data_IF_815493283872
#
_entry.id   IF_815493283872
#
_cell.length_a   1.000
_cell.length_b   1.000
_cell.length_c   1.000
_cell.angle_alpha   90.00
_cell.angle_beta   90.00
_cell.angle_gamma   90.00
#
_symmetry.space_group_name_H-M   'P 1'
#
loop_
_entity.id
_entity.type
_entity.pdbx_description
1 polymer ?
#
# COMPACT_ATOMS: atom_id res chain seq x y z
N UNK A 1 45.92 34.05 40.77
CA UNK A 1 44.92 32.94 40.76
C UNK A 1 43.82 32.86 40.80
N UNK A 2 42.91 34.32 41.36
CA UNK A 2 41.47 34.60 41.07
C UNK A 2 40.18 34.81 40.47
N UNK A 3 41.24 34.84 38.96
CA UNK A 3 40.34 35.24 37.73
C UNK A 3 39.69 34.06 36.97
N UNK A 4 40.74 33.14 36.96
CA UNK A 4 39.67 31.63 36.24
C UNK A 4 39.07 31.35 36.64
N UNK A 5 38.27 31.61 37.85
CA UNK A 5 37.49 30.49 38.90
C UNK A 5 35.95 31.19 38.52
N UNK A 6 35.53 32.74 37.39
CA UNK A 6 34.53 33.33 37.30
C UNK A 6 34.07 33.24 35.63
N UNK A 7 34.90 32.08 34.89
CA UNK A 7 35.06 31.66 33.94
C UNK A 7 34.42 30.25 33.81
N UNK A 8 34.55 29.41 34.81
CA UNK A 8 34.05 28.33 35.37
C UNK A 8 33.12 27.87 35.31
N UNK A 9 31.99 28.87 36.15
CA UNK A 9 31.19 28.47 36.90
C UNK A 9 29.87 28.61 35.89
N UNK A 10 29.89 29.59 34.61
CA UNK A 10 29.34 29.56 33.78
C UNK A 10 28.96 28.52 32.51
N UNK A 11 30.33 27.74 32.86
CA UNK A 11 30.80 26.94 31.38
C UNK A 11 30.20 25.60 32.32
N UNK A 12 30.04 25.79 33.47
CA UNK A 12 29.52 23.85 33.85
C UNK A 12 28.10 24.29 34.10
N UNK A 13 27.26 25.55 34.23
CA UNK A 13 26.04 25.09 34.25
C UNK A 13 25.35 25.12 33.01
N UNK A 14 26.26 25.83 31.43
CA UNK A 14 25.90 25.26 30.39
C UNK A 14 25.78 24.04 30.02
N UNK A 15 27.18 22.96 29.98
CA UNK A 15 27.19 21.75 30.14
C UNK A 15 26.30 21.09 30.71
N UNK A 16 25.71 21.59 31.89
CA UNK A 16 24.72 20.66 33.01
C UNK A 16 23.73 20.77 32.35
N UNK A 17 22.94 22.28 31.70
CA UNK A 17 21.72 22.49 31.01
C UNK A 17 21.73 21.45 29.75
N UNK A 18 22.93 21.13 29.10
CA UNK A 18 22.44 20.12 28.16
C UNK A 18 22.25 18.76 28.30
N UNK A 19 22.87 18.48 29.61
CA UNK A 19 23.00 16.93 29.49
C UNK A 19 21.76 16.54 30.38
N UNK A 20 20.43 17.76 30.95
CA UNK A 20 19.53 17.20 31.47
C UNK A 20 18.53 17.92 29.91
N UNK A 21 19.01 18.01 29.19
CA UNK A 21 17.79 18.20 27.71
C UNK A 21 17.10 16.86 27.71
N UNK A 22 15.70 16.34 27.62
CA UNK A 22 15.25 14.96 27.80
C UNK A 22 15.51 14.62 26.41
N UNK A 23 16.60 13.94 26.20
CA UNK A 23 17.35 13.12 24.56
C UNK A 23 15.78 12.44 24.52
N UNK A 24 15.31 13.15 23.43
CA UNK A 24 13.96 12.40 22.87
C UNK A 24 14.15 10.91 22.49
N UNK A 25 13.16 10.51 23.64
CA UNK A 25 13.33 8.79 23.65
C UNK A 25 13.54 8.94 22.27
N UNK A 26 14.01 7.11 22.25
CA UNK A 26 14.18 6.92 20.95
C UNK A 26 12.63 6.44 20.40
N UNK A 27 11.92 6.75 19.61
CA UNK A 27 10.39 6.59 18.81
C UNK A 27 10.40 5.81 17.56
N UNK A 28 9.47 5.59 16.82
CA UNK A 28 9.31 4.59 15.96
C UNK A 28 9.42 5.45 14.70
N UNK A 29 10.35 5.65 13.82
CA UNK A 29 10.98 5.46 12.27
C UNK A 29 9.52 5.00 11.50
N UNK A 30 8.64 5.76 11.12
CA UNK A 30 7.51 5.01 10.04
C UNK A 30 7.77 5.26 8.59
N UNK A 31 7.60 4.63 7.77
CA UNK A 31 7.84 4.66 6.78
C UNK A 31 6.37 4.30 6.27
N UNK A 32 5.94 5.33 5.71
CA UNK A 32 4.37 5.50 4.86
C UNK A 32 4.14 5.47 3.51
N UNK A 33 3.41 4.26 2.62
CA UNK A 33 3.05 4.88 1.40
C UNK A 33 1.50 4.88 1.53
N UNK A 34 0.89 5.24 2.57
CA UNK A 34 -0.51 5.31 2.95
C UNK A 34 -0.80 6.65 3.01
N UNK A 35 -1.72 7.62 2.41
CA UNK A 35 -1.67 8.95 2.35
C UNK A 35 -2.30 9.20 3.71
N UNK A 36 -2.79 8.56 4.82
CA UNK A 36 -3.43 8.85 5.79
C UNK A 36 -2.54 8.94 6.90
N UNK A 37 -1.32 7.92 6.36
CA UNK A 37 -0.31 7.59 7.65
C UNK A 37 -0.17 8.36 8.92
N UNK A 38 0.64 9.96 7.88
CA UNK A 38 1.63 11.05 9.10
C UNK A 38 0.16 11.52 9.77
N UNK A 39 -1.21 11.68 9.73
CA UNK A 39 -2.21 11.80 10.24
C UNK A 39 -2.25 10.93 11.74
N UNK A 40 -2.33 9.55 10.87
CA UNK A 40 -2.58 8.65 12.37
C UNK A 40 -1.33 8.90 12.99
N UNK A 41 -0.07 8.87 13.04
CA UNK A 41 0.87 8.82 13.51
C UNK A 41 0.82 9.43 14.34
N UNK A 42 0.82 10.92 14.03
CA UNK A 42 0.38 12.07 15.03
C UNK A 42 -0.41 12.28 16.26
N UNK A 43 -1.92 11.53 16.00
CA UNK A 43 -3.09 10.79 16.52
C UNK A 43 -2.42 9.69 17.82
N UNK A 44 -1.71 8.82 17.28
CA UNK A 44 -1.01 7.78 17.85
C UNK A 44 -0.24 8.67 18.84
N UNK A 45 0.90 9.23 18.55
CA UNK A 45 1.88 10.05 19.57
C UNK A 45 0.88 10.72 20.02
N UNK A 46 0.25 11.53 20.19
CA UNK A 46 -0.85 12.74 20.70
C UNK A 46 -1.17 11.25 22.13
N UNK A 47 -1.79 10.18 21.54
CA UNK A 47 -2.52 10.02 22.97
C UNK A 47 -1.17 8.72 23.07
N UNK A 48 -0.34 7.97 22.69
CA UNK A 48 0.58 7.00 23.66
C UNK A 48 1.66 7.95 24.64
N UNK A 49 2.18 8.92 23.76
CA UNK A 49 3.24 9.76 24.50
C UNK A 49 4.71 9.36 24.03
N UNK A 50 4.42 8.36 22.46
CA UNK A 50 5.62 7.38 21.68
C UNK A 50 5.34 8.22 20.49
N UNK A 51 6.79 9.08 20.80
CA UNK A 51 7.17 9.78 19.41
C UNK A 51 7.08 8.78 18.18
N UNK A 52 5.94 9.23 16.61
CA UNK A 52 6.76 8.62 15.78
C UNK A 52 7.53 9.76 14.59
N UNK A 53 8.43 9.50 13.99
CA UNK A 53 9.17 10.10 12.87
C UNK A 53 8.31 9.71 11.66
N UNK A 54 7.48 10.42 10.62
CA UNK A 54 7.56 9.86 9.93
C UNK A 54 7.90 10.21 8.90
N UNK A 55 8.02 9.65 7.55
CA UNK A 55 8.53 9.10 6.36
C UNK A 55 7.46 9.05 5.35
N UNK A 56 7.03 9.99 4.50
CA UNK A 56 6.08 9.64 3.37
C UNK A 56 6.25 9.29 1.95
N UNK A 57 6.23 8.57 1.51
CA UNK A 57 6.38 7.99 -0.08
C UNK A 57 5.92 6.94 -0.69
N UNK A 58 5.88 6.49 -2.00
CA UNK A 58 4.57 6.24 -2.86
C UNK A 58 5.40 4.80 -2.37
N UNK A 59 4.10 3.62 -2.54
CA UNK A 59 4.71 2.18 -2.18
C UNK A 59 6.32 1.92 -3.15
N UNK A 60 6.41 2.09 -4.33
CA UNK A 60 7.62 1.63 -4.90
C UNK A 60 8.56 1.94 -4.40
N UNK A 61 8.68 3.44 -4.68
CA UNK A 61 10.26 4.34 -3.40
C UNK A 61 10.14 3.65 -2.52
N UNK A 62 9.24 3.33 -1.26
CA UNK A 62 9.13 2.75 -0.28
C UNK A 62 10.07 1.00 -0.17
N UNK A 63 9.33 0.39 -0.97
CA UNK A 63 10.31 -0.79 -1.12
C UNK A 63 11.50 -0.67 -1.69
N UNK A 64 12.02 0.17 -2.65
CA UNK A 64 13.30 0.39 -3.09
C UNK A 64 14.21 0.99 -2.38
N UNK A 65 13.50 1.58 -0.74
CA UNK A 65 14.48 2.29 -0.38
C UNK A 65 15.01 1.16 1.17
N UNK A 66 13.36 0.56 1.47
CA UNK A 66 13.84 -0.68 1.97
C UNK A 66 14.99 -1.20 1.44
N UNK A 67 14.70 -2.14 0.70
CA UNK A 67 15.58 -3.14 -0.02
C UNK A 67 17.12 -2.45 -0.08
N UNK A 68 17.26 -1.01 -0.69
CA UNK A 68 18.87 -0.66 -0.27
C UNK A 68 19.67 -0.80 0.53
N UNK A 69 18.63 -0.32 1.95
CA UNK A 69 19.00 0.17 3.24
C UNK A 69 19.68 -1.58 3.68
N UNK A 70 18.81 -2.65 3.53
CA UNK A 70 19.67 -3.95 3.33
C UNK A 70 19.90 -4.14 4.93
N UNK A 71 20.86 -4.40 5.29
CA UNK A 71 20.87 -4.80 7.06
C UNK A 71 21.27 -3.68 7.74
N UNK A 72 21.20 -2.52 7.03
CA UNK A 72 21.38 -1.01 7.96
C UNK A 72 20.08 -0.40 7.83
N UNK A 73 18.84 -0.90 8.40
CA UNK A 73 17.64 -0.72 7.84
C UNK A 73 17.44 1.05 9.01
N UNK A 74 16.84 1.91 8.11
CA UNK A 74 16.71 3.46 8.77
C UNK A 74 15.12 3.72 9.10
N UNK A 75 14.57 2.50 9.43
CA UNK A 75 12.76 2.07 9.75
C UNK A 75 11.98 1.71 10.41
N UNK A 76 11.78 1.60 11.32
CA UNK A 76 11.16 0.30 12.14
C UNK A 76 9.92 -0.02 12.29
N UNK A 77 8.78 0.55 11.02
CA UNK A 77 7.57 0.23 10.86
C UNK A 77 7.54 1.01 9.35
N UNK A 78 6.76 -0.19 8.52
CA UNK A 78 6.32 0.31 6.80
C UNK A 78 5.16 -0.01 6.64
N UNK A 79 4.18 0.71 6.18
CA UNK A 79 3.03 0.70 5.47
C UNK A 79 2.98 0.83 4.25
N UNK A 80 2.38 -0.28 3.32
CA UNK A 80 1.95 -0.23 2.17
C UNK A 80 1.18 -0.92 1.68
N UNK A 81 0.46 -0.86 0.28
CA UNK A 81 -0.49 -1.56 -0.12
C UNK A 81 0.06 -2.97 -1.20
N UNK A 82 0.27 -3.94 -0.96
CA UNK A 82 0.71 -5.02 -1.16
C UNK A 82 1.37 -6.55 -0.74
N UNK A 83 0.76 -7.52 -0.30
CA UNK A 83 1.08 -8.84 0.49
C UNK A 83 2.83 -9.09 -0.17
N UNK A 84 2.06 -9.29 -1.58
CA UNK A 84 3.41 -10.04 -2.49
C UNK A 84 4.78 -9.35 -2.23
N UNK A 85 4.99 -7.90 -2.01
CA UNK A 85 5.65 -7.26 -1.48
C UNK A 85 6.72 -7.16 -0.18
N UNK A 86 5.77 -7.57 0.67
CA UNK A 86 6.05 -8.10 2.28
C UNK A 86 6.44 -9.57 2.23
N UNK A 87 5.76 -10.02 1.04
CA UNK A 87 6.98 -11.61 1.49
C UNK A 87 7.69 -11.81 0.60
N UNK A 88 8.10 -10.53 -0.51
CA UNK A 88 9.65 -10.58 -0.80
C UNK A 88 10.88 -9.67 0.22
N UNK A 89 10.09 -8.76 1.18
CA UNK A 89 10.76 -8.11 1.95
C UNK A 89 11.41 -9.17 3.36
N UNK A 90 10.49 -10.35 3.33
CA UNK A 90 10.38 -11.08 4.39
C UNK A 90 11.27 -12.32 4.28
N UNK A 91 11.38 -12.41 2.85
CA UNK A 91 12.13 -13.64 2.28
C UNK A 91 13.70 -12.95 2.03
N UNK A 92 13.85 -11.56 1.99
CA UNK A 92 14.88 -11.24 1.92
C UNK A 92 15.78 -10.84 3.22
N UNK A 93 14.77 -11.01 4.56
CA UNK A 93 15.38 -11.04 5.70
C UNK A 93 15.20 -9.98 6.52
N UNK A 94 14.20 -8.82 5.91
CA UNK A 94 14.27 -7.46 6.41
C UNK A 94 13.54 -6.88 6.93
N UNK A 95 12.26 -8.22 7.67
CA UNK A 95 11.26 -8.02 8.56
C UNK A 95 11.40 -9.10 9.03
N UNK A 96 10.84 -8.38 10.87
CA UNK A 96 10.28 -9.31 11.94
C UNK A 96 8.96 -9.62 11.92
N UNK A 97 9.09 -11.16 12.55
CA UNK A 97 7.95 -11.68 12.88
C UNK A 97 7.88 -11.41 14.27
N UNK A 98 5.99 -11.90 14.43
CA UNK A 98 5.35 -12.41 15.85
C UNK A 98 5.13 -10.77 16.17
N UNK A 99 5.15 -9.58 15.42
CA UNK A 99 4.05 -8.20 16.25
C UNK A 99 2.79 -8.53 16.45
N UNK A 100 2.10 -9.21 15.76
CA UNK A 100 0.93 -9.16 15.18
C UNK A 100 -0.32 -9.59 16.43
N UNK A 101 -0.92 -7.81 16.97
CA UNK A 101 -1.13 -8.08 18.28
C UNK A 101 -2.47 -9.25 18.15
N UNK A 102 -2.28 -10.32 19.50
CA UNK A 102 -3.42 -11.32 19.74
C UNK A 102 -4.88 -10.53 19.62
N UNK A 103 -5.43 -9.48 20.20
CA UNK A 103 -6.59 -8.70 20.59
C UNK A 103 -7.18 -8.28 19.39
N UNK A 104 -6.73 -8.33 18.18
CA UNK A 104 -7.48 -7.42 17.12
C UNK A 104 -9.34 -7.97 16.99
N UNK A 105 -9.90 -7.41 16.64
CA UNK A 105 -11.34 -8.31 16.46
C UNK A 105 -11.00 -8.56 14.96
N UNK A 106 -10.39 -8.91 14.61
CA UNK A 106 -10.44 -9.64 13.03
C UNK A 106 -11.59 -10.21 12.52
N UNK A 107 -12.18 -9.66 11.24
CA UNK A 107 -12.76 -11.01 10.34
C UNK A 107 -12.17 -12.16 9.90
N UNK A 108 -12.92 -12.74 9.20
CA UNK A 108 -12.47 -14.23 8.97
C UNK A 108 -11.65 -14.18 7.72
N UNK A 109 -12.01 -12.98 6.44
CA UNK A 109 -11.07 -12.55 5.88
C UNK A 109 -10.03 -11.64 6.44
N UNK A 110 -10.34 -11.01 7.33
CA UNK A 110 -8.53 -10.29 8.15
C UNK A 110 -7.59 -11.33 8.24
N UNK A 111 -8.76 -12.23 9.37
CA UNK A 111 -7.19 -13.74 9.67
C UNK A 111 -6.70 -14.23 8.61
N UNK A 112 -7.11 -14.99 7.61
CA UNK A 112 -7.04 -15.31 6.06
C UNK A 112 -5.67 -14.61 5.99
N UNK A 113 -5.90 -13.20 5.82
CA UNK A 113 -4.71 -12.49 5.27
C UNK A 113 -3.02 -12.25 6.05
N UNK A 114 -3.32 -12.51 7.08
CA UNK A 114 -1.98 -12.69 8.56
C UNK A 114 -1.31 -13.98 7.83
N UNK A 115 -0.19 -14.05 7.55
CA UNK A 115 0.63 -14.77 7.57
C UNK A 115 1.16 -15.79 8.54
N UNK A 116 1.36 -17.04 8.14
CA UNK A 116 1.44 -18.05 9.39
C UNK A 116 2.86 -17.83 10.17
N UNK A 117 4.01 -17.35 9.59
CA UNK A 117 4.63 -16.63 10.56
C UNK A 117 4.57 -15.47 11.05
N UNK A 118 3.36 -14.59 10.99
CA UNK A 118 3.33 -12.88 11.50
C UNK A 118 4.16 -12.00 11.08
N UNK A 119 4.58 -12.00 9.50
CA UNK A 119 5.86 -11.56 9.26
C UNK A 119 5.14 -9.83 8.81
N UNK A 120 3.66 -9.60 8.39
CA UNK A 120 3.02 -8.52 8.78
C UNK A 120 1.76 -8.68 9.08
N UNK A 121 0.93 -7.48 9.44
CA UNK A 121 -0.27 -7.24 9.92
C UNK A 121 -1.13 -6.64 8.44
N UNK A 122 -2.19 -7.26 8.33
CA UNK A 122 -2.87 -6.68 7.42
C UNK A 122 -3.78 -5.40 8.06
N UNK A 123 -4.23 -4.44 7.49
CA UNK A 123 -4.60 -2.88 7.90
C UNK A 123 -6.01 -2.74 7.45
N UNK A 124 -6.63 -3.47 6.28
CA UNK A 124 -7.82 -3.17 5.35
C UNK A 124 -7.35 -3.51 4.01
N UNK A 125 -7.90 -4.00 3.04
CA UNK A 125 -7.46 -4.34 1.34
C UNK A 125 -8.67 -3.53 1.02
N UNK A 126 -7.31 -3.15 -0.53
CA UNK A 126 -8.09 -2.51 -1.66
C UNK A 126 -8.44 -3.58 -3.03
N UNK A 127 -8.38 -3.19 -4.18
CA UNK A 127 -8.39 -4.15 -5.45
C UNK A 127 -7.39 -3.71 -6.03
N UNK A 128 -6.63 -4.14 -7.43
CA UNK A 128 -5.25 -3.68 -7.22
C UNK A 128 -5.66 -3.16 -8.38
N UNK A 129 -6.53 -3.85 -9.38
CA UNK A 129 -7.10 -3.13 -10.61
C UNK A 129 -8.88 -3.36 -10.33
N UNK A 130 -9.36 -2.08 -10.69
CA UNK A 130 -10.75 -2.07 -11.45
C UNK A 130 -10.56 -1.10 -12.46
N UNK A 131 -11.98 -0.92 -13.32
CA UNK A 131 -12.59 0.30 -14.14
C UNK A 131 -12.79 0.66 -13.82
N UNK A 132 -12.31 1.99 -13.90
CA UNK A 132 -12.46 3.68 -13.94
C UNK A 132 -12.80 4.32 -15.03
N UNK A 133 -13.82 4.99 -15.45
CA UNK A 133 -14.47 5.29 -16.90
C UNK A 133 -15.68 6.45 -16.92
N UNK A 134 -15.32 6.93 -17.64
CA UNK A 134 -17.24 8.15 -17.55
C UNK A 134 -19.17 7.20 -17.14
N UNK A 135 -18.94 7.68 -16.06
CA UNK A 135 -20.74 7.20 -15.70
C UNK A 135 -21.25 6.80 -16.56
N UNK A 136 -21.67 7.49 -18.07
CA UNK A 136 -22.24 7.46 -19.15
C UNK A 136 -22.38 5.95 -20.14
N UNK A 137 -21.18 5.50 -19.62
CA UNK A 137 -20.77 4.57 -20.68
C UNK A 137 -20.21 2.82 -20.04
N UNK A 138 -20.95 2.39 -21.13
CA UNK A 138 -20.51 0.64 -20.20
C UNK A 138 -18.81 0.32 -20.05
N UNK A 139 -18.69 -0.34 -19.12
CA UNK A 139 -17.33 -0.81 -18.51
C UNK A 139 -17.38 -2.43 -19.28
N UNK A 140 -16.00 -3.02 -19.48
CA UNK A 140 -15.91 -4.69 -19.52
C UNK A 140 -16.39 -5.11 -18.37
N UNK A 141 -16.67 -6.55 -18.46
CA UNK A 141 -17.23 -7.09 -17.02
C UNK A 141 -16.05 -7.84 -16.34
N UNK A 142 -15.06 -8.57 -17.65
CA UNK A 142 -13.99 -9.13 -17.27
C UNK A 142 -12.55 -8.72 -18.01
N UNK A 143 -11.75 -9.04 -17.48
CA UNK A 143 -10.49 -8.74 -17.64
C UNK A 143 -10.24 -9.16 -19.76
N UNK A 144 -10.97 -10.18 -20.17
CA UNK A 144 -10.84 -10.74 -21.41
C UNK A 144 -11.63 -9.78 -22.51
N UNK A 145 -12.87 -9.10 -21.77
CA UNK A 145 -13.65 -8.01 -22.77
C UNK A 145 -12.87 -7.22 -22.79
N UNK A 146 -11.85 -6.46 -22.81
CA UNK A 146 -10.46 -5.39 -22.60
C UNK A 146 -10.13 -5.99 -24.49
N UNK A 147 -10.11 -7.47 -24.77
CA UNK A 147 -9.83 -7.69 -26.04
C UNK A 147 -10.60 -7.37 -27.05
N UNK A 148 -11.75 -6.74 -27.17
CA UNK A 148 -13.33 -6.32 -28.16
C UNK A 148 -12.67 -5.27 -29.18
N UNK A 149 -12.65 -5.33 -30.25
CA UNK A 149 -12.35 -3.71 -31.09
C UNK A 149 -12.80 -2.45 -30.67
N UNK A 150 -14.08 -2.94 -29.56
CA UNK A 150 -14.18 -1.39 -28.89
C UNK A 150 -13.49 -0.35 -28.09
N UNK A 151 -12.42 -1.71 -27.61
CA UNK A 151 -11.78 -1.33 -26.29
C UNK A 151 -9.95 -1.09 -26.99
N UNK A 152 -9.54 -1.61 -28.65
CA UNK A 152 -8.51 -0.90 -29.00
C UNK A 152 -7.97 -0.04 -28.77
N UNK A 153 -6.77 0.54 -28.71
CA UNK A 153 -6.02 1.72 -28.18
C UNK A 153 -6.57 2.57 -27.28
N UNK A 154 -7.83 1.93 -26.47
CA UNK A 154 -8.84 2.89 -25.78
C UNK A 154 -9.08 2.90 -24.22
N UNK A 155 -7.62 2.19 -24.28
CA UNK A 155 -7.77 1.50 -22.34
C UNK A 155 -5.96 1.64 -21.48
N UNK A 156 -6.06 2.24 -20.55
CA UNK A 156 -4.62 2.33 -19.76
C UNK A 156 -4.84 1.58 -18.89
N UNK A 157 -3.18 1.15 -18.13
CA UNK A 157 -2.96 0.76 -16.88
C UNK A 157 -1.63 1.35 -16.28
N UNK A 158 -1.26 1.09 -15.01
CA UNK A 158 -0.14 1.96 -14.67
C UNK A 158 1.08 0.67 -14.50
N UNK A 159 2.14 1.61 -14.39
CA UNK A 159 3.63 0.44 -14.84
C UNK A 159 3.31 -0.64 -13.75
N UNK A 160 3.82 -1.63 -13.08
CA UNK A 160 3.75 -2.75 -11.83
C UNK A 160 5.32 -1.97 -11.45
N UNK A 161 6.68 -2.02 -12.40
CA UNK A 161 7.37 -1.63 -11.72
C UNK A 161 7.70 -0.39 -11.19
N UNK A 162 7.22 0.86 -11.41
CA UNK A 162 7.19 2.09 -10.59
C UNK A 162 5.96 2.10 -9.74
N UNK A 163 4.72 1.64 -9.70
CA UNK A 163 3.45 1.75 -9.18
C UNK A 163 3.35 0.02 -8.60
N UNK A 164 3.96 0.02 -7.01
CA UNK A 164 4.36 -1.35 -6.21
C UNK A 164 2.72 -1.88 -6.65
N UNK A 165 1.40 -1.18 -5.72
CA UNK A 165 0.17 -1.53 -5.73
C UNK A 165 -0.19 -2.29 -7.00
N UNK A 166 0.01 -2.25 -8.20
CA UNK A 166 -0.32 -2.61 -9.95
C UNK A 166 0.33 -3.74 -9.59
N UNK A 167 1.67 -4.13 -9.40
CA UNK A 167 2.29 -5.30 -9.47
C UNK A 167 1.02 -6.88 -9.52
N UNK A 168 0.51 -6.85 -8.64
CA UNK A 168 -0.47 -8.11 -8.17
C UNK A 168 -1.74 -8.05 -9.09
N UNK A 169 -1.81 -6.97 -9.40
CA UNK A 169 -2.75 -7.04 -11.03
C UNK A 169 -2.18 -7.90 -12.10
N UNK A 170 -1.06 -7.71 -12.42
CA UNK A 170 -0.08 -8.31 -13.13
C UNK A 170 -0.13 -9.75 -12.78
N UNK A 171 0.05 -10.35 -11.76
CA UNK A 171 0.18 -11.12 -11.19
C UNK A 171 -1.12 -12.46 -11.46
N UNK A 172 -2.09 -11.50 -10.85
CA UNK A 172 -3.62 -12.02 -11.17
C UNK A 172 -3.76 -12.26 -12.55
N UNK A 173 -3.69 -11.30 -13.04
CA UNK A 173 -4.23 -11.72 -14.88
C UNK A 173 -3.07 -13.08 -14.98
N UNK A 174 -2.03 -13.14 -15.05
CA UNK A 174 -1.03 -14.52 -14.81
C UNK A 174 -1.90 -15.73 -14.45
N UNK A 175 -1.92 -15.58 -13.03
CA UNK A 175 -2.77 -16.46 -12.45
C UNK A 175 -3.79 -17.18 -13.17
N UNK A 176 -4.77 -16.15 -13.44
CA UNK A 176 -6.20 -16.72 -13.94
C UNK A 176 -6.69 -16.93 -15.41
N UNK A 177 -5.16 -16.56 -15.81
CA UNK A 177 -5.15 -17.53 -17.43
C UNK A 177 -3.85 -18.41 -17.55
N UNK A 178 -3.69 -18.87 -16.46
CA UNK A 178 -2.78 -20.25 -16.57
C UNK A 178 -1.42 -20.12 -16.28
N UNK A 179 -1.15 -19.04 -15.76
CA UNK A 179 0.14 -18.51 -15.03
C UNK A 179 1.44 -19.11 -16.26
N UNK A 180 2.50 -19.54 -16.03
CA UNK A 180 3.75 -19.22 -17.18
C UNK A 180 3.43 -20.90 -17.98
N UNK A 181 3.34 -20.46 -19.73
CA UNK A 181 3.51 -19.33 -20.66
C UNK A 181 2.25 -18.90 -20.79
N UNK A 182 0.81 -19.23 -20.58
CA UNK A 182 -0.47 -19.05 -21.40
C UNK A 182 -0.99 -17.48 -20.66
N UNK A 183 -0.41 -17.00 -19.79
CA UNK A 183 -0.92 -15.57 -19.47
C UNK A 183 -0.01 -14.58 -19.79
N UNK A 184 1.33 -15.32 -20.03
CA UNK A 184 1.96 -13.76 -21.18
C UNK A 184 1.08 -13.78 -22.49
N UNK A 185 0.60 -14.82 -22.85
CA UNK A 185 0.04 -14.66 -24.42
C UNK A 185 -1.08 -13.80 -24.16
N UNK A 186 -2.12 -13.66 -22.98
CA UNK A 186 -3.00 -12.50 -22.33
C UNK A 186 -2.76 -11.08 -22.41
N UNK A 187 -0.99 -11.26 -21.86
CA UNK A 187 -0.24 -9.74 -21.58
C UNK A 187 -0.14 -9.45 -22.75
N UNK A 188 0.23 -10.13 -23.87
CA UNK A 188 1.13 -9.43 -25.02
C UNK A 188 -0.83 -9.61 -25.97
N UNK A 189 -1.25 -9.86 -25.92
CA UNK A 189 -2.33 -9.83 -26.21
C UNK A 189 -3.30 -8.57 -26.12
N UNK A 190 -3.12 -8.16 -24.80
CA UNK A 190 -3.52 -6.76 -23.86
C UNK A 190 -2.42 -5.71 -24.97
N UNK A 191 -1.34 -6.22 -24.94
CA UNK A 191 -0.24 -4.96 -25.47
C UNK A 191 -0.81 -5.11 -27.13
N UNK A 192 -1.34 -6.06 -28.16
CA UNK A 192 -1.49 -6.24 -29.29
C UNK A 192 -2.62 -5.38 -29.55
N UNK A 193 -4.09 -5.05 -28.27
CA UNK A 193 -5.15 -4.61 -28.38
C UNK A 193 -4.99 -3.06 -28.39
N UNK A 194 -3.42 -2.42 -27.60
CA UNK A 194 -3.17 -1.13 -27.91
C UNK A 194 -3.03 -0.87 -26.27
N UNK A 195 -3.57 -1.26 -25.10
CA UNK A 195 -2.94 -1.29 -23.79
C UNK A 195 -1.88 0.05 -23.62
N UNK A 196 -2.33 0.77 -22.88
CA UNK A 196 -1.27 1.91 -22.80
C UNK A 196 -0.89 1.84 -21.67
N UNK A 197 0.16 2.62 -21.47
CA UNK A 197 1.24 2.09 -19.81
C UNK A 197 1.71 3.34 -19.44
N UNK A 198 1.11 3.96 -17.99
CA UNK A 198 1.78 4.80 -17.27
C UNK A 198 2.61 4.53 -16.15
N UNK A 199 3.02 5.68 -15.35
CA UNK A 199 4.18 5.61 -14.21
C UNK A 199 3.28 5.51 -13.04
N UNK A 200 2.45 6.02 -12.97
CA UNK A 200 1.27 5.45 -11.93
C UNK A 200 -0.17 6.57 -12.01
N UNK A 201 -1.24 5.93 -11.54
CA UNK A 201 -2.49 5.88 -10.72
C UNK A 201 -2.47 7.21 -11.69
N UNK A 202 -1.70 8.39 -11.10
CA UNK A 202 -1.95 10.32 -11.30
C UNK A 202 -1.84 10.02 -13.06
N UNK A 203 -1.10 9.71 -13.59
CA UNK A 203 -0.99 9.50 -14.79
C UNK A 203 -2.14 9.04 -15.50
N UNK A 204 -2.29 8.17 -15.71
CA UNK A 204 -3.31 7.31 -15.55
C UNK A 204 -4.71 7.57 -16.10
N UNK A 205 -5.01 8.60 -15.17
CA UNK A 205 -5.92 9.16 -14.31
C UNK A 205 -6.52 10.57 -15.58
N UNK A 206 -5.46 10.60 -15.15
CA UNK A 206 -4.92 12.24 -16.23
C UNK A 206 -5.30 11.51 -17.26
N UNK A 207 -5.14 10.35 -18.63
CA UNK A 207 -4.86 10.23 -20.12
C UNK A 207 -6.42 10.15 -19.81
N UNK A 208 -7.09 9.19 -19.40
CA UNK A 208 -8.34 9.45 -18.95
C UNK A 208 -9.51 10.86 -19.19
N UNK A 209 -8.85 11.74 -18.13
CA UNK A 209 -9.65 12.58 -17.74
C UNK A 209 -9.73 13.57 -19.10
N UNK A 210 -8.49 13.47 -20.13
CA UNK A 210 -8.24 14.18 -21.02
C UNK A 210 -9.03 13.47 -22.47
N UNK A 211 -9.41 12.17 -22.18
CA UNK A 211 -10.05 11.26 -22.93
C UNK A 211 -9.16 10.65 -24.57
N UNK A 212 -7.95 10.28 -24.09
CA UNK A 212 -6.82 9.92 -24.19
C UNK A 212 -7.32 8.29 -24.78
N UNK A 213 -7.84 7.71 -23.20
CA UNK A 213 -8.48 6.89 -23.20
C UNK A 213 -9.49 6.88 -22.60
N UNK A 214 -10.65 5.76 -22.83
CA UNK A 214 -11.95 5.90 -22.48
C UNK A 214 -12.40 4.98 -20.93
N UNK A 215 -11.06 4.11 -20.82
CA UNK A 215 -11.15 3.51 -19.26
C UNK A 215 -9.47 2.95 -19.24
N UNK A 216 -10.08 3.72 -17.66
CA UNK A 216 -8.70 3.15 -16.54
C UNK A 216 -8.82 2.22 -16.25
N UNK A 217 -7.26 1.02 -15.86
CA UNK A 217 -7.18 0.01 -14.87
C UNK A 217 -6.29 0.60 -13.80
N UNK A 218 -6.71 1.02 -12.34
CA UNK A 218 -6.32 1.77 -11.52
C UNK A 218 -6.33 0.90 -10.47
N UNK A 219 -6.01 1.28 -9.33
CA UNK A 219 -6.37 0.80 -7.82
C UNK A 219 -7.84 1.31 -6.91
N UNK A 220 -8.88 0.66 -6.61
CA UNK A 220 -9.63 0.81 -6.35
C UNK A 220 -9.98 1.96 -5.39
N UNK A 221 -9.21 2.50 -4.89
CA UNK A 221 -8.46 3.72 -3.56
C UNK A 221 -9.21 4.78 -4.52
N UNK A 222 -8.05 4.86 -5.39
CA UNK A 222 -7.68 5.78 -6.70
C UNK A 222 -8.97 5.53 -7.30
N UNK A 223 -9.92 4.60 -7.90
CA UNK A 223 -10.99 4.97 -8.56
C UNK A 223 -12.03 5.66 -7.97
N UNK A 224 -12.39 4.98 -6.69
CA UNK A 224 -13.23 5.51 -5.67
C UNK A 224 -13.09 6.99 -5.49
N UNK A 225 -12.12 7.32 -4.97
CA UNK A 225 -11.58 8.77 -4.94
C UNK A 225 -12.01 9.81 -5.80
N UNK A 226 -11.66 9.43 -6.99
CA UNK A 226 -11.79 10.47 -7.91
C UNK A 226 -13.72 10.32 -8.37
N UNK A 227 -13.88 9.31 -8.38
CA UNK A 227 -15.55 8.65 -8.54
C UNK A 227 -16.39 9.86 -7.23
N UNK A 228 -16.03 10.00 -6.05
CA UNK A 228 -16.06 10.79 -4.86
C UNK A 228 -16.42 12.49 -4.79
N UNK A 229 -15.14 12.20 -6.05
CA UNK A 229 -14.58 14.25 -5.81
C UNK A 229 -15.69 14.59 -7.13
N UNK A 230 -15.89 13.88 -8.01
CA UNK A 230 -16.56 14.05 -9.47
C UNK A 230 -17.90 13.42 -9.41
N UNK A 231 -18.52 13.61 -8.62
CA UNK A 231 -20.06 12.65 -8.91
C UNK A 231 -20.78 12.62 -10.03
N UNK A 232 -20.94 11.87 -10.58
CA UNK A 232 -21.91 11.53 -11.92
C UNK A 232 -20.92 11.39 -13.53
N UNK A 233 -19.94 11.82 -12.91
CA UNK A 233 -18.86 12.31 -13.79
C UNK A 233 -18.03 10.89 -14.06
N UNK A 234 -17.56 10.25 -13.03
CA UNK A 234 -16.87 8.96 -12.86
C UNK A 234 -17.78 7.50 -12.36
N UNK A 235 -17.61 6.84 -13.18
CA UNK A 235 -18.27 5.74 -12.01
C UNK A 235 -17.00 3.68 -12.20
N UNK A 236 -16.79 3.39 -11.13
CA UNK A 236 -16.43 2.47 -11.28
C UNK A 236 -16.89 1.06 -10.81
N UNK A 237 -16.46 0.32 -11.92
CA UNK A 237 -16.47 -1.48 -11.89
C UNK A 237 -15.56 -2.15 -11.89
N UNK A 238 -16.63 -2.93 -10.92
CA UNK A 238 -15.36 -4.12 -10.75
C UNK A 238 -15.55 -5.39 -11.73
N UNK A 239 -14.06 -5.88 -12.26
CA UNK A 239 -14.52 -6.85 -13.51
C UNK A 239 -14.86 -8.13 -12.31
N UNK A 240 -15.24 -9.23 -12.94
CA UNK A 240 -15.28 -10.43 -12.10
C UNK A 240 -13.57 -10.76 -12.10
N UNK A 241 -12.99 -11.70 -11.11
CA UNK A 241 -12.19 -12.11 -10.55
C UNK A 241 -11.05 -10.65 -10.48
N UNK A 242 -11.35 -9.40 -9.95
CA UNK A 242 -10.64 -8.78 -9.14
C UNK A 242 -9.96 -9.27 -8.29
N UNK A 243 -8.65 -8.62 -7.98
CA UNK A 243 -7.43 -9.21 -7.30
C UNK A 243 -7.47 -8.14 -5.73
N UNK A 244 -7.67 -9.03 -5.03
CA UNK A 244 -7.50 -8.70 -3.69
C UNK A 244 -6.20 -8.26 -3.25
N UNK A 245 -5.81 -6.91 -2.90
CA UNK A 245 -4.34 -5.77 -2.70
C UNK A 245 -4.48 -5.79 -1.31
N UNK A 246 -4.10 -6.17 -0.35
CA UNK A 246 -4.05 -6.11 1.42
C UNK A 246 -2.88 -5.18 1.43
N UNK A 247 -3.67 -3.94 2.24
CA UNK A 247 -3.34 -3.03 3.18
C UNK A 247 -1.95 -3.73 4.18
N UNK A 248 -0.72 -3.56 4.42
CA UNK A 248 0.21 -4.37 4.99
C UNK A 248 1.25 -3.62 6.10
N UNK A 249 1.35 -3.75 7.15
CA UNK A 249 2.21 -3.09 7.81
C UNK A 249 3.26 -3.97 8.29
N UNK A 250 4.21 -3.76 7.87
CA UNK A 250 5.57 -4.61 8.21
C UNK A 250 6.67 -3.97 9.77
N UNK A 251 7.73 -4.95 9.80
CA UNK A 251 8.34 -4.92 10.70
C UNK A 251 9.80 -4.75 10.71
N UNK A 252 11.00 -3.58 10.96
CA UNK A 252 12.09 -3.57 10.79
C UNK A 252 12.41 -5.45 11.80
N UNK A 253 13.55 -5.81 11.17
CA UNK A 253 14.54 -7.11 12.17
C UNK A 253 14.85 -7.00 12.86
N UNK A 254 15.60 -6.00 13.48
CA UNK A 254 16.06 -5.47 13.96
C UNK A 254 15.66 -4.30 15.23
N UNK A 255 14.19 -4.65 15.57
CA UNK A 255 13.79 -3.80 16.72
C UNK A 255 13.89 -4.66 17.95
N UNK A 256 14.63 -3.26 18.91
CA UNK A 256 15.06 -4.26 20.45
C UNK A 256 13.34 -4.59 21.00
N UNK A 257 13.35 -5.38 22.10
CA UNK A 257 12.04 -5.66 22.85
C UNK A 257 11.27 -4.63 23.45
N UNK A 258 11.78 -3.13 23.39
CA UNK A 258 10.94 -1.84 23.37
C UNK A 258 10.19 -1.25 22.44
N UNK A 259 11.18 -1.53 21.62
CA UNK A 259 10.29 -1.08 20.34
C UNK A 259 9.57 -2.27 19.32
N UNK A 260 9.70 -3.52 19.41
CA UNK A 260 8.79 -4.47 19.15
C UNK A 260 7.13 -4.38 20.39
N UNK A 261 7.25 -3.62 21.26
CA UNK A 261 6.31 -3.43 22.18
C UNK A 261 5.32 -2.35 21.64
N UNK A 262 6.31 -1.00 21.21
CA UNK A 262 5.77 0.24 20.44
C UNK A 262 5.11 -0.06 19.47
N UNK A 263 5.53 -0.97 18.51
CA UNK A 263 5.70 -0.95 17.78
C UNK A 263 3.69 -1.74 17.60
N UNK A 264 3.79 -2.58 18.06
CA UNK A 264 2.57 -3.91 18.30
C UNK A 264 1.49 -2.44 19.14
N UNK A 265 1.54 -1.74 19.40
CA UNK A 265 0.68 -0.13 20.02
C UNK A 265 0.80 0.37 18.92
N UNK A 266 1.35 0.46 18.23
CA UNK A 266 0.91 1.44 17.02
C UNK A 266 0.07 0.59 16.05
N UNK A 267 0.35 -0.90 15.89
CA UNK A 267 -0.46 -1.48 14.95
C UNK A 267 -2.07 -1.32 15.53
N UNK A 268 -2.17 -2.16 16.86
CA UNK A 268 -3.41 -1.56 18.07
C UNK A 268 -4.02 -0.37 17.23
N UNK A 269 -3.52 0.29 17.85
CA UNK A 269 -3.58 2.17 16.96
C UNK A 269 -4.70 2.37 15.70
N UNK A 270 -4.03 1.78 14.86
CA UNK A 270 -4.07 2.00 13.40
C UNK A 270 -4.89 1.22 12.88
N UNK A 271 -5.78 -0.04 13.89
CA UNK A 271 -6.44 -1.23 13.34
C UNK A 271 -7.91 -0.47 14.60
N UNK A 272 -7.49 0.81 15.39
CA UNK A 272 -8.42 0.89 16.42
C UNK A 272 -9.86 1.24 16.01
N UNK A 273 -11.33 1.27 16.30
CA UNK A 273 -12.36 2.07 15.22
C UNK A 273 -12.05 3.82 15.00
N UNK A 274 -11.39 4.06 15.95
CA UNK A 274 -11.09 5.48 15.93
C UNK A 274 -10.36 5.92 15.06
N UNK A 275 -8.76 5.13 14.57
CA UNK A 275 -8.31 5.43 13.44
C UNK A 275 -8.50 5.13 12.50
N UNK A 276 -9.27 4.00 12.20
CA UNK A 276 -9.78 3.36 10.69
C UNK A 276 -11.22 4.72 10.62
N UNK A 277 -11.99 4.97 11.72
CA UNK A 277 -12.55 6.21 11.26
C UNK A 277 -11.79 7.67 10.52
N UNK A 278 -11.04 7.85 11.03
CA UNK A 278 -10.29 9.13 11.43
C UNK A 278 -9.69 8.73 9.54
N UNK A 279 -9.42 7.51 9.55
CA UNK A 279 -8.83 7.37 7.71
C UNK A 279 -9.51 7.22 6.57
N UNK A 280 -10.94 6.75 6.92
CA UNK A 280 -11.94 7.12 6.15
C UNK A 280 -12.69 8.24 5.92
N UNK A 281 -11.99 9.38 6.43
CA UNK A 281 -12.48 10.77 6.06
C UNK A 281 -12.57 11.02 5.05
N UNK A 282 -13.50 11.52 3.92
CA UNK A 282 -13.62 12.10 2.76
C UNK A 282 -12.44 13.09 2.41
N UNK A 283 -12.09 13.26 1.21
CA UNK A 283 -10.40 13.54 0.85
C UNK A 283 -9.12 13.14 0.81
N UNK A 284 -9.21 11.71 1.73
CA UNK A 284 -7.65 10.84 1.68
C UNK A 284 -8.25 10.08 0.32
N UNK A 285 -7.12 9.72 -0.71
CA UNK A 285 -7.83 9.12 -1.71
C UNK A 285 -7.18 7.63 -1.41
N UNK A 286 -6.46 7.35 0.25
CA UNK A 286 -6.78 5.78 0.00
C UNK A 286 -7.57 5.68 1.35
N UNK A 287 -7.99 6.43 1.47
CA UNK A 287 -8.98 5.87 2.55
C UNK A 287 -10.25 5.41 2.25
N UNK A 288 -10.38 5.13 0.77
CA UNK A 288 -11.43 4.55 -0.01
C UNK A 288 -11.39 2.68 -0.18
N UNK A 289 -10.88 2.20 1.44
CA UNK A 289 -10.83 0.55 2.02
C UNK A 289 -11.61 -0.20 1.98
N UNK A 290 -11.69 -1.52 2.16
CA UNK A 290 -12.73 -2.40 2.90
C UNK A 290 -12.28 -2.78 3.96
N UNK A 291 -12.63 -2.36 5.27
CA UNK A 291 -11.98 -2.97 6.48
C UNK A 291 -12.16 -4.27 6.91
N UNK A 292 -11.78 -4.87 7.93
CA UNK A 292 -10.55 -6.26 8.16
C UNK A 292 -10.93 -6.64 8.99
N UNK A 293 -11.53 -5.59 10.23
CA UNK A 293 -11.63 -5.73 11.53
C UNK A 293 -13.27 -5.76 11.85
N UNK A 294 -13.94 -6.14 12.58
CA UNK A 294 -15.42 -6.54 13.38
C UNK A 294 -15.90 -5.52 13.85
N UNK A 295 -14.76 -4.58 14.44
CA UNK A 295 -15.07 -3.29 15.00
C UNK A 295 -14.79 -1.74 13.88
N UNK A 296 -14.26 -1.97 13.09
CA UNK A 296 -13.95 -0.72 12.14
C UNK A 296 -15.48 -0.49 11.55
N UNK A 297 -15.81 1.21 11.29
CA UNK A 297 -16.66 1.41 10.46
C UNK A 297 -16.58 1.02 9.13
N UNK A 298 -17.88 0.90 9.03
CA UNK A 298 -17.91 0.46 7.22
C UNK A 298 -17.56 1.32 5.91
N UNK A 299 -17.25 0.35 4.94
CA UNK A 299 -16.60 1.05 3.95
C UNK A 299 -17.34 1.78 3.55
N UNK A 300 -17.08 3.12 2.86
CA UNK A 300 -17.73 4.29 2.34
C UNK A 300 -19.08 3.77 1.51
N UNK A 301 -20.38 4.03 1.43
CA UNK A 301 -21.54 4.24 0.69
C UNK A 301 -21.36 3.74 -0.33
N UNK A 302 -20.41 4.64 -1.54
CA UNK A 302 -20.00 4.81 -3.01
C UNK A 302 -19.13 3.75 -3.55
N UNK A 303 -18.65 2.93 -2.30
CA UNK A 303 -17.85 1.60 -2.98
C UNK A 303 -18.99 0.58 -2.71
N UNK A 304 -18.54 -0.42 -3.84
CA UNK A 304 -19.52 -1.77 -3.86
C UNK A 304 -18.98 -2.94 -3.23
N UNK A 305 -20.18 -3.09 -3.19
CA UNK A 305 -20.25 -4.51 -1.54
C UNK A 305 -18.99 -5.71 -2.92
N UNK A 306 -17.89 -6.12 -1.88
CA UNK A 306 -17.39 -7.28 -2.13
C UNK A 306 -17.72 -8.37 -1.41
N UNK A 307 -18.47 -9.06 -0.78
CA UNK A 307 -19.10 -10.12 0.06
C UNK A 307 -19.23 -10.95 -0.54
N UNK A 308 -19.61 -10.53 -2.26
CA UNK A 308 -20.43 -11.75 -2.71
C UNK A 308 -19.77 -11.86 -4.14
N UNK A 309 -18.30 -11.17 -4.32
CA UNK A 309 -17.12 -11.04 -5.79
C UNK A 309 -16.25 -12.55 -5.64
N UNK A 310 -15.99 -12.90 -6.44
CA UNK A 310 -14.85 -13.72 -6.26
C UNK A 310 -13.80 -13.08 -6.69
N UNK A 311 -13.06 -12.84 -5.51
CA UNK A 311 -11.90 -12.00 -5.53
C UNK A 311 -11.28 -13.03 -5.93
N UNK A 312 -9.47 -12.96 -6.44
CA UNK A 312 -8.29 -13.31 -6.70
C UNK A 312 -7.65 -13.04 -5.11
N UNK A 313 -7.34 -14.16 -4.51
CA UNK A 313 -6.48 -14.38 -3.30
C UNK A 313 -5.18 -14.42 -3.61
N UNK A 314 -4.22 -14.27 -4.14
CA UNK A 314 -3.06 -14.12 -4.47
C UNK A 314 -2.03 -14.76 -3.27
N UNK A 315 -1.61 -16.32 -3.30
CA UNK A 315 -0.06 -16.35 -2.60
C UNK A 315 0.49 -15.32 -2.62
N UNK A 316 1.00 -14.53 -1.42
CA UNK A 316 2.38 -13.90 -1.58
C UNK A 316 3.57 -14.64 -1.50
N UNK A 317 3.21 -15.56 -0.79
CA UNK A 317 5.24 -16.45 -1.40
C UNK A 317 5.41 -16.46 -2.38
N UNK A 318 4.36 -17.10 -3.12
CA UNK A 318 4.92 -17.50 -4.68
C UNK A 318 4.86 -16.81 -5.33
N UNK A 319 4.03 -15.49 -5.17
CA UNK A 319 4.18 -14.54 -6.10
C UNK A 319 5.15 -13.27 -5.75
N UNK A 320 5.48 -13.17 -4.83
CA UNK A 320 6.01 -12.09 -4.18
C UNK A 320 7.59 -12.64 -4.77
N UNK A 321 8.10 -14.34 -4.61
CA UNK A 321 9.05 -14.62 -4.85
C UNK A 321 9.71 -13.92 -6.49
N UNK A 322 8.62 -14.19 -7.28
CA UNK A 322 8.36 -13.65 -8.43
C UNK A 322 8.39 -12.11 -9.36
N UNK A 323 8.02 -11.36 -8.63
CA UNK A 323 7.84 -9.99 -8.55
C UNK A 323 9.33 -9.35 -9.56
N UNK A 324 10.57 -9.78 -9.50
CA UNK A 324 11.40 -8.80 -9.92
C UNK A 324 11.65 -9.20 -11.95
N UNK A 325 11.36 -11.05 -11.32
CA UNK A 325 11.29 -11.10 -12.68
C UNK A 325 10.55 -10.97 -13.64
N UNK A 326 9.02 -10.84 -13.06
CA UNK A 326 7.56 -10.90 -13.76
C UNK A 326 7.72 -9.20 -14.09
N UNK A 327 8.29 -8.42 -13.27
CA UNK A 327 8.00 -6.75 -13.55
C UNK A 327 9.96 -6.73 -14.84
N UNK A 328 10.22 -7.48 -14.72
CA UNK A 328 11.73 -7.38 -15.81
C UNK A 328 10.74 -7.58 -17.14
N UNK A 329 10.21 -8.84 -16.75
CA UNK A 329 9.22 -8.84 -18.27
C UNK A 329 8.53 -8.52 -18.65
N UNK A 330 7.66 -7.68 -17.78
CA UNK A 330 6.53 -7.03 -18.56
C UNK A 330 7.19 -5.58 -18.67
N UNK A 331 8.25 -5.26 -18.87
CA UNK A 331 9.63 -3.84 -18.84
C UNK A 331 10.01 -4.50 -20.44
N UNK A 332 10.62 -5.35 -20.62
CA UNK A 332 11.25 -5.52 -21.95
C UNK A 332 9.60 -5.79 -22.87
N UNK A 333 9.12 -6.69 -22.99
CA UNK A 333 8.07 -7.17 -23.64
C UNK A 333 6.96 -6.76 -23.92
N UNK A 334 6.40 -5.34 -22.76
CA UNK A 334 5.17 -4.95 -22.97
C UNK A 334 5.79 -3.63 -23.12
N UNK A 335 6.15 -3.05 -22.58
CA UNK A 335 7.55 -1.37 -22.78
C UNK A 335 8.26 -1.34 -24.10
N UNK A 336 9.17 -2.49 -24.38
CA UNK A 336 10.24 -2.31 -24.91
C UNK A 336 11.10 -1.78 -24.26
N UNK A 337 11.43 -1.85 -22.97
CA UNK A 337 12.59 -1.68 -22.51
C UNK A 337 13.89 -2.09 -21.94
#
# INVERSE_FOLDING_TARGET
MRKLIWILIPLLIVVAVWSFWPRQKPGLVFYSAVSYGPMLAQAFTKESGIPVRVVEMSTGALLARVSAQGNNPQWDVAWFDGASAAAGLQRAHLVASGIVPRDIPWTDLGKSLIPADGAWIPTGYTLAGVFLHPAKRPAPATWDDLLQARWRGRFAMNNPAISGPTYPQVAGWLYSHGGWPAGQSFLLALKANGMQVYPKNSNTIHALSQGEVDLAIVQSSAAYALAAEQPGRWAVSIPKSAVLLPRVMVFADHLSAKQRRDAADFARFMLSPKAQELAMRKGAPDGYYWPITRTAPTADPGMASTQSLPLINLDPAFWGARESAINAWFSSHILGQ
#
